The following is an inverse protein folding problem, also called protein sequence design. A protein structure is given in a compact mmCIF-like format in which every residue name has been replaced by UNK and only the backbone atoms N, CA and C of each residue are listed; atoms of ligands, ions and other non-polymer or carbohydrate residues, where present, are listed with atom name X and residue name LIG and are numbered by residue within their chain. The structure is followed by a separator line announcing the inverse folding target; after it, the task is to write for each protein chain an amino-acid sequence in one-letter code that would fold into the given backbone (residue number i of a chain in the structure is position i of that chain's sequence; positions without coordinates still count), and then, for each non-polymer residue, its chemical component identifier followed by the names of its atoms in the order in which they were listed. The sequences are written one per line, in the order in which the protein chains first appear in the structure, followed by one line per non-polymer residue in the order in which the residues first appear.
data_IF_344225621519
#
_entry.id   IF_344225621519
#
_cell.length_a   1.000
_cell.length_b   1.000
_cell.length_c   1.000
_cell.angle_alpha   90.00
_cell.angle_beta   90.00
_cell.angle_gamma   90.00
#
_symmetry.space_group_name_H-M   'P 1'
#
loop_
_entity.id
_entity.type
_entity.pdbx_description
1 polymer ?
#
# COMPACT_ATOMS: atom_id res chain seq x y z
N UNK A 1 11.58 24.74 -6.71
CA UNK A 1 12.46 23.67 -7.18
C UNK A 1 12.28 22.89 -8.16
N UNK A 2 13.39 23.14 -8.71
CA UNK A 2 13.81 21.77 -9.92
C UNK A 2 13.79 20.60 -9.29
N UNK A 3 13.28 19.90 -9.20
CA UNK A 3 13.99 18.71 -8.84
C UNK A 3 14.89 18.21 -9.62
N UNK A 4 16.07 17.33 -9.19
CA UNK A 4 17.06 16.88 -9.50
C UNK A 4 16.62 15.56 -10.43
N UNK A 5 15.68 14.91 -10.33
CA UNK A 5 15.45 14.06 -10.36
C UNK A 5 14.18 13.79 -11.53
N UNK A 6 14.22 12.91 -12.70
CA UNK A 6 12.98 12.83 -13.56
C UNK A 6 11.80 12.25 -12.91
N UNK A 7 10.65 12.44 -13.59
CA UNK A 7 9.48 11.77 -12.95
C UNK A 7 9.22 10.51 -12.84
N UNK A 8 10.21 9.54 -13.74
CA UNK A 8 10.29 8.10 -13.76
C UNK A 8 11.22 7.80 -12.26
N UNK A 9 12.45 8.53 -12.41
CA UNK A 9 13.26 8.44 -10.91
C UNK A 9 12.08 8.70 -10.37
N UNK A 10 11.83 9.68 -9.74
CA UNK A 10 10.76 10.32 -8.31
C UNK A 10 9.84 8.31 -8.23
N UNK A 11 9.38 8.55 -9.16
CA UNK A 11 8.20 6.96 -9.18
C UNK A 11 8.82 5.43 -8.75
N UNK A 12 10.11 5.37 -9.52
CA UNK A 12 11.06 4.49 -9.12
C UNK A 12 11.37 4.33 -7.59
N UNK A 13 11.95 5.36 -7.05
CA UNK A 13 12.63 5.97 -5.81
C UNK A 13 11.37 5.61 -4.76
N UNK A 14 10.17 6.14 -4.91
CA UNK A 14 9.26 5.78 -4.25
C UNK A 14 8.56 4.09 -3.81
N UNK A 15 8.52 3.74 -5.33
CA UNK A 15 8.28 2.07 -5.23
C UNK A 15 9.69 1.67 -4.39
N UNK A 16 10.65 1.56 -4.57
CA UNK A 16 11.57 0.71 -3.68
C UNK A 16 11.39 1.56 -2.21
N UNK A 17 11.12 2.41 -1.81
CA UNK A 17 10.94 2.91 -0.20
C UNK A 17 9.73 2.32 0.04
N UNK A 18 8.50 1.92 -0.88
CA UNK A 18 7.63 1.12 -0.31
C UNK A 18 7.81 -0.01 0.19
N UNK A 19 8.90 -0.80 -0.89
CA UNK A 19 8.92 -2.36 -1.22
C UNK A 19 9.60 -2.30 0.60
N UNK A 20 10.41 -1.46 1.11
CA UNK A 20 11.17 -1.71 2.08
C UNK A 20 10.44 -2.14 3.33
N UNK A 21 9.57 -1.41 3.56
CA UNK A 21 8.54 -0.90 4.64
C UNK A 21 8.02 -2.62 5.75
N UNK A 22 7.92 -3.35 5.09
CA UNK A 22 7.35 -4.74 5.12
C UNK A 22 8.64 -5.26 6.21
N UNK A 23 9.72 -5.16 5.69
CA UNK A 23 11.45 -5.87 6.63
C UNK A 23 11.06 -4.04 7.50
N UNK A 24 11.23 -3.38 7.59
CA UNK A 24 10.97 -1.98 8.57
C UNK A 24 9.97 -2.67 9.97
N UNK A 25 9.09 -2.58 9.34
CA UNK A 25 8.38 -2.84 10.10
C UNK A 25 8.29 -4.41 11.19
N UNK A 26 9.55 -5.62 10.63
CA UNK A 26 9.65 -6.22 11.83
C UNK A 26 10.56 -6.29 12.62
N UNK A 27 11.37 -5.15 12.48
CA UNK A 27 11.87 -4.73 13.54
C UNK A 27 11.14 -3.40 14.54
N UNK A 28 10.11 -3.33 14.41
CA UNK A 28 9.44 -2.75 15.52
C UNK A 28 8.95 -3.35 16.28
N UNK A 29 8.71 -3.55 17.65
CA UNK A 29 8.22 -4.54 18.48
C UNK A 29 6.30 -3.75 18.95
N UNK A 30 5.97 -2.67 18.00
CA UNK A 30 4.82 -2.08 18.58
C UNK A 30 3.30 -2.84 18.09
N UNK A 31 2.01 -3.00 18.58
CA UNK A 31 1.40 -3.46 18.00
C UNK A 31 1.01 -3.08 16.26
N UNK A 32 0.32 -3.15 15.54
CA UNK A 32 0.57 -2.63 14.29
C UNK A 32 -0.44 -1.81 14.36
N UNK A 33 -1.50 -1.64 14.95
CA UNK A 33 -2.63 -0.50 15.79
C UNK A 33 -1.91 0.80 15.58
N UNK A 34 -0.75 0.46 16.37
CA UNK A 34 0.16 1.92 17.32
C UNK A 34 1.61 2.30 15.88
N UNK A 35 1.65 1.33 15.21
CA UNK A 35 2.82 1.73 14.02
C UNK A 35 1.71 2.37 12.82
N UNK A 36 0.70 1.98 12.68
CA UNK A 36 -0.17 2.63 11.49
C UNK A 36 -0.34 4.07 12.00
N UNK A 37 -1.05 4.14 13.37
CA UNK A 37 -1.13 5.41 14.03
C UNK A 37 -0.22 6.12 13.89
N UNK A 38 1.04 5.96 13.87
CA UNK A 38 2.51 6.71 14.27
C UNK A 38 2.86 7.33 12.59
N UNK A 39 2.52 5.96 11.36
CA UNK A 39 2.44 6.55 9.99
C UNK A 39 1.59 7.34 10.00
N UNK A 40 0.22 7.40 10.34
CA UNK A 40 -0.94 8.25 9.71
C UNK A 40 -0.23 10.23 10.51
N UNK A 41 -0.20 9.82 11.96
CA UNK A 41 0.16 11.26 12.45
C UNK A 41 1.28 11.86 11.88
N UNK A 42 2.71 10.79 11.82
CA UNK A 42 3.61 11.70 11.47
C UNK A 42 3.96 12.04 9.55
N UNK A 43 3.57 11.19 9.16
CA UNK A 43 2.86 11.75 7.33
C UNK A 43 2.53 12.92 7.60
N UNK A 44 1.20 12.62 8.08
CA UNK A 44 0.17 14.00 8.43
C UNK A 44 0.82 15.29 8.80
N UNK A 45 1.97 15.19 9.99
CA UNK A 45 2.89 16.32 10.14
C UNK A 45 3.61 16.81 9.33
N UNK A 46 4.56 16.03 8.32
CA UNK A 46 5.40 16.00 7.00
C UNK A 46 4.68 16.86 5.99
N UNK A 47 3.84 16.17 5.83
CA UNK A 47 3.30 17.01 4.78
C UNK A 47 1.78 18.90 4.69
N UNK A 48 2.02 18.49 6.13
CA UNK A 48 1.30 19.78 6.24
C UNK A 48 2.94 21.18 6.52
N UNK A 49 3.90 20.48 7.15
CA UNK A 49 5.26 21.19 7.04
C UNK A 49 5.54 21.26 5.94
N UNK A 50 5.24 20.36 4.65
CA UNK A 50 6.14 20.29 3.44
C UNK A 50 5.26 21.41 2.60
N UNK A 51 3.61 21.91 2.77
CA UNK A 51 2.68 22.69 2.40
C UNK A 51 2.66 23.94 2.92
N UNK A 52 3.03 24.08 4.12
CA UNK A 52 3.67 25.66 4.75
C UNK A 52 4.73 25.51 4.21
N UNK A 53 5.61 25.07 3.66
CA UNK A 53 7.23 25.40 3.47
C UNK A 53 6.66 25.68 1.79
N UNK A 54 5.78 25.02 0.98
CA UNK A 54 5.65 25.32 -0.27
C UNK A 54 3.96 26.26 -0.74
N UNK A 55 3.77 27.19 0.53
CA UNK A 55 2.64 28.33 0.64
C UNK A 55 1.71 27.95 -0.42
N UNK A 56 1.18 26.38 -0.12
CA UNK A 56 -0.29 26.34 -0.77
C UNK A 56 -0.97 25.94 0.25
N UNK A 57 -2.17 26.72 -0.34
CA UNK A 57 -3.39 26.88 0.65
C UNK A 57 -4.24 25.69 0.36
N UNK A 58 -5.55 25.05 1.26
CA UNK A 58 -6.02 24.07 1.28
C UNK A 58 -7.80 24.89 0.34
N UNK A 59 -8.09 24.08 -1.01
CA UNK A 59 -8.93 24.54 -1.07
C UNK A 59 -10.37 23.85 -0.62
N UNK A 60 -10.77 24.29 0.14
CA UNK A 60 -11.59 24.34 1.62
C UNK A 60 -13.14 23.56 0.62
N UNK A 61 -13.23 24.43 -0.22
CA UNK A 61 -15.24 24.00 -1.24
C UNK A 61 -14.75 22.14 -2.11
N UNK A 62 -13.54 22.34 -2.48
CA UNK A 62 -13.29 20.72 -3.16
C UNK A 62 -13.20 19.90 -1.52
N UNK A 63 -12.69 20.08 -0.77
CA UNK A 63 -12.54 19.20 0.51
C UNK A 63 -14.07 19.14 0.79
N UNK A 64 -14.51 20.01 1.52
CA UNK A 64 -16.40 19.87 1.72
C UNK A 64 -16.94 19.15 0.89
N UNK A 65 -17.01 19.38 -0.32
CA UNK A 65 -17.77 18.98 -1.56
C UNK A 65 -17.55 17.09 -1.81
N UNK A 66 -16.39 16.86 -0.98
CA UNK A 66 -15.98 15.38 -1.13
C UNK A 66 -15.82 15.04 -0.20
N UNK A 67 -16.09 15.53 1.40
CA UNK A 67 -15.86 15.01 2.49
C UNK A 67 -16.52 13.88 3.19
N UNK A 68 -17.83 13.31 2.68
CA UNK A 68 -18.09 11.97 3.53
C UNK A 68 -17.00 10.98 2.71
N UNK A 69 -16.82 11.08 1.80
CA UNK A 69 -15.75 9.71 0.64
C UNK A 69 -14.58 10.31 1.25
N UNK A 70 -14.26 11.13 1.80
CA UNK A 70 -12.60 11.46 2.01
C UNK A 70 -12.41 10.73 3.87
N UNK A 71 -13.93 10.84 4.43
CA UNK A 71 -13.51 10.26 5.86
C UNK A 71 -14.22 8.74 5.67
N UNK A 72 -14.24 8.14 4.99
CA UNK A 72 -14.74 6.71 4.30
C UNK A 72 -13.42 6.26 4.31
N UNK A 73 -12.69 6.99 2.78
CA UNK A 73 -11.01 6.35 2.53
C UNK A 73 -10.01 6.47 3.41
N UNK A 74 -10.21 7.59 4.68
CA UNK A 74 -9.17 8.18 5.58
C UNK A 74 -9.18 6.29 6.44
N UNK A 75 -10.74 6.41 7.08
CA UNK A 75 -11.27 5.05 7.93
C UNK A 75 -10.54 4.03 7.35
N UNK A 76 -10.93 3.85 5.88
CA UNK A 76 -10.34 2.12 5.35
C UNK A 76 -9.00 2.54 4.95
N UNK A 77 -7.88 3.56 4.96
CA UNK A 77 -6.63 3.58 5.00
C UNK A 77 -6.14 3.38 6.27
N UNK A 78 -6.55 3.58 7.83
CA UNK A 78 -6.16 3.37 8.84
C UNK A 78 -6.64 1.66 8.93
N UNK A 79 -7.82 1.17 8.65
CA UNK A 79 -8.06 -0.50 8.32
C UNK A 79 -6.82 -1.18 7.78
N UNK A 80 -6.71 -0.62 6.55
CA UNK A 80 -6.07 -1.37 5.76
C UNK A 80 -4.51 -1.30 6.49
N UNK A 81 -3.99 -0.49 6.62
CA UNK A 81 -2.93 -0.23 7.46
C UNK A 81 -2.13 -1.11 8.48
N UNK A 82 -3.50 -1.39 8.85
CA UNK A 82 -3.59 -2.55 10.14
C UNK A 82 -3.69 -3.78 9.87
N UNK A 83 -3.98 -3.92 8.95
CA UNK A 83 -4.46 -5.35 8.64
C UNK A 83 -3.19 -5.88 8.34
N UNK A 84 -2.80 -5.01 7.19
CA UNK A 84 -1.42 -5.25 6.22
C UNK A 84 -0.44 -5.54 7.48
N UNK A 85 -0.41 -4.79 8.08
CA UNK A 85 1.31 -4.68 9.13
C UNK A 85 0.57 -6.31 10.10
N UNK A 86 -0.87 -6.75 10.56
CA UNK A 86 -0.96 -7.66 11.40
C UNK A 86 -0.47 -8.86 10.32
N UNK A 87 -0.76 -8.92 9.18
CA UNK A 87 -0.15 -10.06 8.45
C UNK A 87 0.75 -10.30 8.26
N UNK A 88 2.24 -8.99 8.33
CA UNK A 88 3.27 -9.53 8.71
C UNK A 88 3.91 -10.32 9.85
N UNK A 89 2.72 -9.78 10.86
CA UNK A 89 3.36 -10.42 11.84
C UNK A 89 2.71 -11.90 12.23
N UNK A 90 2.04 -12.62 11.24
CA UNK A 90 1.36 -14.00 11.06
C UNK A 90 1.97 -14.89 9.94
N UNK A 91 2.63 -14.30 8.92
CA UNK A 91 2.80 -14.90 7.75
C UNK A 91 4.06 -14.19 7.08
N UNK A 92 5.05 -15.08 5.93
CA UNK A 92 6.50 -13.99 5.57
C UNK A 92 6.17 -12.53 5.37
N UNK A 93 6.75 -11.64 5.25
CA UNK A 93 6.58 -10.44 4.34
C UNK A 93 6.55 -10.40 2.99
N UNK A 94 7.01 -11.58 2.36
CA UNK A 94 7.13 -11.74 0.70
C UNK A 94 5.29 -12.08 0.59
N UNK A 95 4.86 -13.01 1.34
CA UNK A 95 3.63 -13.88 1.18
C UNK A 95 2.28 -13.04 1.83
N UNK A 96 2.31 -11.92 2.67
CA UNK A 96 1.67 -11.01 2.99
C UNK A 96 1.66 -10.25 1.72
N UNK A 97 2.69 -9.79 1.24
CA UNK A 97 2.74 -8.91 0.50
C UNK A 97 2.14 -9.06 -1.07
N UNK A 98 2.25 -10.40 -1.69
CA UNK A 98 1.94 -11.19 -2.88
C UNK A 98 0.30 -11.12 -2.43
N UNK A 99 0.06 -11.52 -1.23
CA UNK A 99 -1.65 -11.38 -0.99
C UNK A 99 -2.10 -10.30 -1.22
N UNK A 100 -1.45 -9.07 -0.67
CA UNK A 100 -1.57 -7.31 -1.23
C UNK A 100 -1.67 -6.92 -2.14
N UNK A 101 -1.26 -7.49 -3.05
CA UNK A 101 -0.97 -7.02 -4.29
C UNK A 101 -2.04 -7.55 -5.51
N UNK A 102 -2.74 -8.17 -4.50
CA UNK A 102 -4.34 -8.74 -5.16
C UNK A 102 -5.17 -7.75 -5.66
N UNK A 103 -4.96 -6.85 -5.09
CA UNK A 103 -5.70 -5.40 -5.15
C UNK A 103 -6.03 -5.43 -6.58
N UNK A 104 -4.91 -4.96 -7.15
CA UNK A 104 -5.79 -4.69 -8.67
C UNK A 104 -6.54 -6.01 -9.36
N UNK A 105 -6.32 -7.13 -8.92
CA UNK A 105 -7.25 -8.44 -9.66
C UNK A 105 -8.43 -8.54 -9.22
N UNK A 106 -8.87 -7.46 -7.66
CA UNK A 106 -9.84 -7.42 -6.92
C UNK A 106 -10.43 -6.04 -7.62
N UNK A 107 -9.43 -5.13 -8.31
CA UNK A 107 -10.78 -3.93 -8.98
C UNK A 107 -11.13 -4.27 -10.41
N UNK A 108 -10.25 -5.21 -10.57
CA UNK A 108 -10.31 -5.56 -12.20
C UNK A 108 -11.66 -6.59 -11.83
N UNK A 109 -11.88 -7.37 -11.14
CA UNK A 109 -13.31 -8.39 -10.68
C UNK A 109 -14.29 -7.05 -10.50
N UNK A 110 -14.81 -6.12 -10.15
CA UNK A 110 -14.92 -5.46 -9.12
C UNK A 110 -15.79 -4.48 -10.55
N UNK A 111 -14.84 -4.28 -11.56
CA UNK A 111 -15.14 -2.76 -12.11
C UNK A 111 -16.54 -3.25 -13.26
N UNK A 112 -16.90 -4.30 -13.63
CA UNK A 112 -18.02 -4.87 -14.49
C UNK A 112 -19.21 -4.16 -13.82
N UNK A 113 -19.10 -4.22 -12.14
CA UNK A 113 -20.29 -4.22 -11.23
C UNK A 113 -20.37 -2.70 -10.79
N UNK A 114 -19.18 -2.31 -11.03
CA UNK A 114 -19.05 -0.72 -10.21
C UNK A 114 -19.31 0.40 -11.62
N UNK A 115 -18.67 -0.19 -12.38
CA UNK A 115 -18.30 0.88 -13.70
C UNK A 115 -19.06 1.01 -15.17
N UNK A 116 -19.84 -0.85 -14.76
CA UNK A 116 -20.24 -1.13 -16.18
C UNK A 116 -19.10 -1.68 -17.54
N UNK A 117 -17.36 -1.60 -16.76
CA UNK A 117 -16.82 -2.04 -17.39
C UNK A 117 -16.59 -3.17 -17.88
N UNK A 118 -16.21 -3.47 -19.38
CA UNK A 118 -16.35 -5.22 -19.23
C UNK A 118 -14.91 -6.01 -19.00
N UNK A 119 -14.82 -6.85 -19.03
CA UNK A 119 -13.35 -7.42 -18.65
C UNK A 119 -13.28 -8.29 -19.76
N UNK A 120 -12.12 -7.80 -20.58
CA UNK A 120 -11.23 -8.51 -21.64
C UNK A 120 -10.88 -9.46 -21.74
N UNK A 121 -10.94 -10.31 -22.05
CA UNK A 121 -10.29 -12.02 -21.91
C UNK A 121 -9.38 -12.07 -21.48
N UNK A 122 -8.05 -11.14 -21.95
CA UNK A 122 -6.61 -10.91 -21.27
C UNK A 122 -6.79 -10.43 -19.87
N UNK A 123 -7.82 -10.09 -19.53
CA UNK A 123 -7.41 -9.43 -17.81
C UNK A 123 -8.37 -10.55 -17.34
N UNK A 124 -9.33 -11.02 -17.67
CA UNK A 124 -9.50 -12.57 -16.92
C UNK A 124 -8.54 -13.49 -16.61
N UNK A 125 -8.14 -13.76 -18.03
CA UNK A 125 -6.44 -14.54 -18.18
C UNK A 125 -5.65 -14.44 -16.59
N UNK A 126 -5.44 -13.40 -16.74
CA UNK A 126 -4.11 -12.44 -16.13
C UNK A 126 -4.63 -12.47 -14.25
N UNK A 127 -5.73 -12.27 -14.10
CA UNK A 127 -6.42 -12.76 -12.98
C UNK A 127 -7.00 -13.97 -12.62
N UNK A 128 -7.10 -15.34 -12.95
CA UNK A 128 -7.30 -16.35 -12.75
C UNK A 128 -5.56 -16.85 -12.58
N UNK A 129 -4.25 -16.72 -13.35
CA UNK A 129 -3.32 -16.99 -13.22
C UNK A 129 -2.38 -16.21 -11.80
N UNK A 130 -2.92 -14.67 -11.63
CA UNK A 130 -2.69 -14.31 -10.73
C UNK A 130 -3.05 -14.90 -9.13
N UNK A 131 -4.58 -15.30 -9.16
CA UNK A 131 -4.88 -16.45 -8.29
C UNK A 131 -3.86 -17.64 -7.83
N UNK A 132 -4.10 -18.42 -8.80
CA UNK A 132 -3.01 -19.81 -8.78
C UNK A 132 -2.13 -19.57 -8.18
N UNK A 133 -1.13 -18.66 -8.72
CA UNK A 133 0.23 -18.03 -8.63
C UNK A 133 -0.08 -17.21 -6.51
N UNK A 134 -1.41 -17.00 -6.50
CA UNK A 134 -1.61 -16.54 -4.85
C UNK A 134 -1.81 -17.75 -4.04
N UNK A 135 -2.16 -19.02 -4.73
CA UNK A 135 -2.30 -20.22 -3.79
C UNK A 135 -0.84 -20.86 -3.35
N UNK A 136 0.04 -20.61 -4.85
CA UNK A 136 1.53 -21.35 -4.58
C UNK A 136 2.22 -20.46 -3.48
N UNK A 137 2.27 -18.84 -3.46
CA UNK A 137 2.80 -18.03 -2.50
C UNK A 137 2.70 -18.79 -0.99
N UNK A 138 1.45 -18.63 -1.26
CA UNK A 138 0.73 -19.11 0.20
C UNK A 138 1.14 -20.32 1.52
N UNK A 139 1.96 -21.33 0.32
CA UNK A 139 2.16 -22.70 1.19
C UNK A 139 1.43 -23.19 1.22
N UNK A 140 0.63 -22.78 1.32
CA UNK A 140 -0.83 -23.91 2.26
C UNK A 140 -0.94 -25.44 1.80
N UNK A 141 -0.18 -25.75 0.48
CA UNK A 141 -0.28 -27.02 -0.37
C UNK A 141 0.99 -27.50 0.35
N UNK A 142 2.08 -27.66 0.98
CA UNK A 142 3.05 -27.65 1.76
C UNK A 142 2.91 -27.56 3.48
N UNK A 143 2.47 -26.70 3.87
CA UNK A 143 2.20 -26.17 5.43
C UNK A 143 1.59 -26.35 6.14
N UNK A 144 0.15 -26.29 5.43
CA UNK A 144 -1.20 -26.63 5.62
C UNK A 144 -1.81 -25.54 5.81
N UNK A 145 -2.75 -25.38 7.13
CA UNK A 145 -2.93 -23.65 7.57
C UNK A 145 -2.50 -22.97 7.94
N UNK A 146 -0.89 -23.82 8.17
CA UNK A 146 0.29 -22.49 8.75
C UNK A 146 0.54 -21.40 8.10
N UNK A 147 0.08 -20.28 9.38
CA UNK A 147 -0.26 -18.65 8.54
C UNK A 147 -1.03 -17.99 7.57
N UNK A 148 -2.32 -19.35 7.63
CA UNK A 148 -3.50 -18.72 6.83
C UNK A 148 -4.00 -17.69 7.51
N UNK A 149 -4.03 -17.17 8.80
CA UNK A 149 -4.07 -16.12 9.68
C UNK A 149 -3.45 -14.95 8.78
N UNK A 150 -2.42 -14.95 8.84
CA UNK A 150 -1.74 -13.43 7.71
C UNK A 150 -1.62 -13.33 6.46
N UNK A 151 -2.37 -14.54 5.85
CA UNK A 151 -2.52 -14.56 4.19
C UNK A 151 -4.17 -13.96 4.50
N UNK A 152 -5.20 -14.52 5.22
CA UNK A 152 -6.71 -13.32 5.40
C UNK A 152 -6.57 -12.15 5.11
N UNK A 153 -5.40 -11.98 6.59
CA UNK A 153 -5.76 -10.56 6.81
C UNK A 153 -4.72 -9.83 5.64
N UNK A 154 -3.84 -10.21 4.88
CA UNK A 154 -3.32 -9.77 3.66
C UNK A 154 -4.19 -9.53 3.04
N UNK A 155 -5.30 -10.24 2.39
CA UNK A 155 -6.16 -10.21 1.29
C UNK A 155 -7.00 -9.61 1.64
N UNK A 156 -8.01 -9.23 3.11
CA UNK A 156 -8.49 -7.90 3.50
C UNK A 156 -7.83 -6.66 3.74
N UNK A 157 -6.37 -6.71 3.41
CA UNK A 157 -5.58 -5.51 3.15
C UNK A 157 -5.94 -4.91 1.87
N UNK A 158 -5.80 -5.99 0.93
CA UNK A 158 -5.78 -5.89 -0.48
C UNK A 158 -7.51 -5.38 -1.12
N UNK A 159 -8.36 -6.26 -0.22
CA UNK A 159 -9.88 -5.78 -0.50
C UNK A 159 -10.18 -4.40 -0.02
N UNK A 160 -9.87 -3.90 1.09
CA UNK A 160 -9.72 -2.16 1.36
C UNK A 160 -8.83 -1.59 0.39
N UNK A 161 -7.74 -1.86 0.37
CA UNK A 161 -7.11 -1.07 -1.22
C UNK A 161 -7.43 -1.02 -1.75
N UNK A 162 -8.84 -1.89 -2.70
CA UNK A 162 -9.04 -1.93 -3.98
C UNK A 162 -10.39 -1.08 -3.76
N UNK A 163 -10.86 -1.47 -2.96
CA UNK A 163 -12.39 -0.69 -2.37
C UNK A 163 -11.78 0.73 -1.90
N UNK A 164 -10.56 1.86 -1.99
CA UNK A 164 -9.86 3.05 -2.12
C UNK A 164 -9.72 3.26 -2.72
N UNK A 165 -9.14 2.41 -3.87
CA UNK A 165 -8.36 2.45 -5.02
C UNK A 165 -9.96 3.09 -5.93
N UNK A 166 -10.94 2.14 -5.80
CA UNK A 166 -12.28 2.40 -6.32
C UNK A 166 -13.16 3.58 -5.90
N UNK A 167 -13.26 4.23 -4.42
CA UNK A 167 -13.74 5.30 -4.08
C UNK A 167 -13.11 6.08 -4.68
N UNK A 168 -11.60 6.20 -4.48
CA UNK A 168 -10.59 7.37 -5.05
C UNK A 168 -11.34 8.09 -6.87
N UNK A 169 -11.65 7.15 -7.59
CA UNK A 169 -12.13 7.49 -8.70
C UNK A 169 -13.05 8.50 -8.80
N UNK A 170 -14.11 8.25 -7.30
CA UNK A 170 -15.40 9.23 -7.73
C UNK A 170 -15.23 10.54 -7.15
N UNK A 171 -13.42 10.93 -6.54
CA UNK A 171 -13.48 12.42 -6.03
C UNK A 171 -13.49 13.10 -7.08
N UNK A 172 -13.72 14.42 -7.03
CA UNK A 172 -13.89 15.30 -8.15
C UNK A 172 -13.47 16.40 -8.12
N UNK A 173 -12.12 16.98 -8.36
CA UNK A 173 -12.11 18.34 -7.96
C UNK A 173 -11.16 19.22 -6.83
N UNK A 174 -10.76 18.07 -6.35
CA UNK A 174 -9.31 17.89 -5.14
C UNK A 174 -8.19 17.51 -5.06
N UNK A 175 -7.09 18.19 -4.97
CA UNK A 175 -6.19 18.05 -5.70
C UNK A 175 -5.16 16.83 -4.66
N UNK A 176 -4.20 16.18 -5.34
CA UNK A 176 -4.14 14.80 -4.82
C UNK A 176 -3.67 15.12 -3.59
N UNK A 177 -2.62 16.66 -3.57
CA UNK A 177 -2.07 16.46 -1.46
C UNK A 177 -3.61 16.72 -0.79
N UNK A 178 -4.56 17.78 -1.28
CA UNK A 178 -5.40 17.40 -0.15
C UNK A 178 -6.15 16.29 0.20
N UNK A 179 -6.33 15.42 -1.02
CA UNK A 179 -6.45 14.08 -0.36
C UNK A 179 -6.20 13.62 0.38
N UNK A 180 -4.14 13.36 0.53
CA UNK A 180 -3.74 12.48 1.03
C UNK A 180 -3.61 13.18 2.74
N UNK A 181 -3.68 14.34 2.65
CA UNK A 181 -3.79 15.36 4.00
C UNK A 181 -4.99 15.08 4.51
N UNK A 182 -6.28 14.56 4.25
CA UNK A 182 -7.39 14.41 4.31
C UNK A 182 -7.57 13.13 4.74
N UNK A 183 -6.81 11.98 4.04
CA UNK A 183 -7.16 11.12 4.41
C UNK A 183 -6.00 10.51 5.47
N UNK A 184 -5.22 10.97 5.67
CA UNK A 184 -4.03 10.90 6.93
C UNK A 184 -4.86 11.39 8.29
N UNK A 185 -5.19 12.65 8.08
CA UNK A 185 -5.76 13.70 9.05
C UNK A 185 -6.94 12.34 9.94
N UNK A 186 -8.05 11.83 8.97
CA UNK A 186 -9.18 11.05 9.23
C UNK A 186 -8.63 9.62 9.74
N UNK A 187 -7.42 8.91 9.07
CA UNK A 187 -6.61 7.67 9.62
C UNK A 187 -6.19 7.57 10.87
N UNK A 188 -5.55 9.14 11.11
CA UNK A 188 -4.89 9.44 12.63
C UNK A 188 -6.15 9.82 13.66
N UNK A 189 -7.08 10.52 13.20
CA UNK A 189 -8.41 10.88 14.14
C UNK A 189 -8.94 9.32 15.09
N UNK A 190 -9.20 8.32 13.39
CA UNK A 190 -9.98 7.51 13.64
C UNK A 190 -9.19 6.28 14.83
N UNK A 191 -7.77 6.32 14.65
CA UNK A 191 -7.11 5.33 14.96
C UNK A 191 -6.80 5.76 16.33
N UNK A 192 -6.58 6.56 16.74
CA UNK A 192 -6.10 7.36 17.77
C UNK A 192 -7.15 6.91 18.84
N UNK A 193 -8.59 7.24 18.84
CA UNK A 193 -9.05 6.37 20.24
C UNK A 193 -8.92 4.84 20.13
N UNK A 194 -8.84 4.36 18.90
CA UNK A 194 -8.93 2.67 19.23
C UNK A 194 -7.57 2.44 20.06
N UNK A 195 -6.79 3.16 19.15
CA UNK A 195 -5.23 2.64 20.26
C UNK A 195 -5.40 2.96 21.83
N UNK A 196 -5.81 3.99 22.21
CA UNK A 196 -5.84 4.66 23.38
C UNK A 196 -6.79 3.13 23.76
N UNK A 197 -7.97 2.62 23.71
CA UNK A 197 -9.06 1.72 23.84
C UNK A 197 -8.53 0.16 24.02
N UNK A 198 -7.67 -0.04 23.02
CA UNK A 198 -7.44 -1.37 22.60
C UNK A 198 -5.67 -1.89 22.99
N UNK A 199 -4.91 -0.81 23.59
CA UNK A 199 -3.75 -0.69 23.55
C UNK A 199 -2.56 -0.38 24.43
N UNK A 200 -1.62 -1.41 25.07
CA UNK A 200 -1.46 -0.94 26.49
C UNK A 200 -0.40 -0.15 26.35
N UNK A 201 -0.42 1.20 26.42
CA UNK A 201 0.58 2.34 26.01
C UNK A 201 2.02 2.27 26.95
N UNK A 202 1.07 1.75 28.39
CA UNK A 202 2.62 1.62 29.19
C UNK A 202 3.54 0.42 28.98
N UNK A 203 3.49 -0.70 28.19
CA UNK A 203 3.64 -1.55 27.76
C UNK A 203 4.90 -1.24 26.76
N UNK A 204 4.96 0.42 26.01
CA UNK A 204 5.70 0.54 24.85
C UNK A 204 7.08 0.78 25.15
N UNK A 205 7.90 0.34 24.84
CA UNK A 205 9.71 0.79 25.26
C UNK A 205 9.83 1.50 24.16
N UNK A 206 10.22 2.75 24.13
CA UNK A 206 10.43 3.82 23.19
C UNK A 206 11.96 3.61 23.43
N UNK A 207 12.84 3.01 22.70
CA UNK A 207 14.39 3.23 22.68
C UNK A 207 14.91 3.89 21.21
N UNK A 208 16.09 4.64 21.32
CA UNK A 208 16.32 5.28 20.24
C UNK A 208 16.03 4.93 18.69
N UNK A 209 16.42 3.18 19.20
CA UNK A 209 16.50 2.92 17.95
C UNK A 209 14.66 2.35 17.30
N UNK A 210 13.54 2.18 18.59
CA UNK A 210 12.54 2.23 17.75
C UNK A 210 11.90 3.20 17.58
N UNK A 211 12.47 4.61 17.88
CA UNK A 211 11.87 5.64 17.64
C UNK A 211 12.57 6.51 16.63
N UNK A 212 13.54 6.21 15.98
CA UNK A 212 14.10 6.07 14.88
C UNK A 212 13.76 5.09 13.50
N UNK A 213 12.98 3.52 14.09
CA UNK A 213 12.29 3.50 13.43
C UNK A 213 11.27 3.63 12.65
N UNK A 214 10.02 4.48 13.75
CA UNK A 214 8.89 4.74 13.53
C UNK A 214 8.83 6.17 12.73
N UNK A 215 9.91 6.84 13.08
CA UNK A 215 9.98 8.56 12.29
C UNK A 215 10.64 7.75 10.70
N UNK A 216 11.42 6.82 10.79
CA UNK A 216 11.40 6.59 9.42
C UNK A 216 10.21 5.84 8.41
N UNK A 217 9.39 4.92 9.37
CA UNK A 217 7.87 4.91 8.56
C UNK A 217 7.11 5.96 8.10
N UNK A 218 7.13 6.83 9.38
CA UNK A 218 6.22 8.12 9.09
C UNK A 218 6.68 9.26 8.24
N UNK A 219 8.20 9.48 8.28
CA UNK A 219 8.49 10.64 7.37
C UNK A 219 8.95 10.16 6.12
N UNK A 220 9.85 8.99 5.72
CA UNK A 220 10.12 8.27 4.95
C UNK A 220 9.45 7.41 3.82
N UNK A 221 8.72 6.77 5.09
CA UNK A 221 8.00 5.25 4.34
C UNK A 221 6.14 5.96 4.07
N UNK A 222 6.18 7.39 4.16
CA UNK A 222 4.78 7.88 4.16
C UNK A 222 5.24 9.60 3.49
N UNK A 223 5.21 10.24 4.76
CA UNK A 223 5.42 11.38 4.05
C UNK A 223 6.26 11.68 3.24
N UNK A 224 7.48 11.61 2.48
CA UNK A 224 8.46 11.89 1.78
C UNK A 224 7.73 10.72 0.17
N UNK A 225 7.77 9.16 0.69
CA UNK A 225 7.45 8.43 -0.57
C UNK A 225 6.54 8.99 -1.16
N UNK A 226 4.81 9.25 -0.62
CA UNK A 226 3.90 10.02 -0.90
C UNK A 226 4.02 11.03 -1.61
N UNK A 227 5.00 12.09 -1.73
CA UNK A 227 5.11 13.64 -2.29
C UNK A 227 6.24 12.88 -3.49
N UNK A 228 7.16 12.39 -3.69
CA UNK A 228 7.55 11.20 -4.74
C UNK A 228 6.68 10.88 -5.34
N UNK A 229 5.51 10.00 -5.00
CA UNK A 229 4.59 9.23 -5.68
C UNK A 229 3.11 9.99 -6.27
N UNK A 230 3.36 11.01 -5.65
CA UNK A 230 2.04 11.77 -5.82
C UNK A 230 2.34 12.76 -6.95
N UNK A 231 3.67 13.43 -7.00
CA UNK A 231 4.31 14.67 -7.58
C UNK A 231 5.15 13.66 -9.50
N UNK A 232 5.10 12.25 -9.07
CA UNK A 232 5.66 11.58 -10.68
C UNK A 232 4.23 11.19 -10.92
N UNK A 233 3.26 10.56 -10.69
CA UNK A 233 2.10 10.03 -11.13
C UNK A 233 1.30 10.73 -12.39
N UNK A 234 1.51 12.35 -12.23
CA UNK A 234 0.64 13.16 -13.67
C UNK A 234 1.10 13.50 -14.37
N UNK A 235 3.07 12.89 -14.32
CA UNK A 235 3.77 13.21 -15.24
C UNK A 235 4.60 12.45 -16.07
N UNK A 236 3.86 11.25 -16.03
CA UNK A 236 4.41 9.81 -16.12
C UNK A 236 3.40 9.25 -17.23
N UNK A 237 2.93 8.28 -17.88
CA UNK A 237 2.50 7.56 -18.46
C UNK A 237 1.49 6.35 -18.00
N UNK A 238 0.63 6.27 -17.90
CA UNK A 238 -0.34 5.87 -16.86
C UNK A 238 0.22 4.19 -16.99
N UNK A 239 0.54 3.41 -18.27
CA UNK A 239 1.04 2.23 -18.25
C UNK A 239 2.63 1.69 -17.54
N UNK A 240 3.08 2.95 -17.87
CA UNK A 240 4.49 3.01 -17.30
C UNK A 240 4.48 3.39 -15.80
N UNK A 241 3.17 4.41 -15.34
CA UNK A 241 3.73 4.26 -14.17
C UNK A 241 2.93 2.56 -13.38
N UNK A 242 1.95 2.17 -13.82
CA UNK A 242 1.51 0.65 -13.39
C UNK A 242 2.59 -0.09 -13.36
N UNK A 243 3.68 -0.22 -14.72
CA UNK A 243 4.62 -1.33 -14.52
C UNK A 243 5.52 -0.67 -13.41
N UNK A 244 5.96 0.42 -12.87
CA UNK A 244 7.21 0.68 -12.42
C UNK A 244 6.78 0.27 -10.90
N UNK A 245 4.99 0.48 -10.52
CA UNK A 245 4.74 0.03 -9.22
C UNK A 245 4.90 -1.55 -8.96
N UNK A 246 5.50 -2.47 -9.90
CA UNK A 246 5.69 -4.01 -9.56
C UNK A 246 6.91 -3.70 -9.14
N UNK A 247 7.84 -2.95 -8.63
CA UNK A 247 9.11 -2.36 -8.13
C UNK A 247 9.24 -2.96 -6.42
N UNK A 248 7.66 -2.08 -5.79
CA UNK A 248 7.40 -2.52 -4.73
C UNK A 248 7.57 -3.48 -4.41
N UNK A 249 6.88 -4.76 -5.03
CA UNK A 249 6.47 -6.29 -4.11
C UNK A 249 7.86 -7.03 -4.52
N UNK A 250 8.47 -6.62 -6.10
CA UNK A 250 9.65 -7.14 -6.01
C UNK A 250 10.62 -6.68 -5.37
N UNK A 251 11.15 -5.54 -4.44
CA UNK A 251 11.69 -5.37 -3.49
C UNK A 251 11.53 -6.09 -2.47
N UNK A 252 10.01 -5.89 -1.30
CA UNK A 252 9.51 -6.80 -0.50
C UNK A 252 10.00 -8.12 -0.76
N UNK A 253 9.60 -9.26 -1.64
CA UNK A 253 10.28 -10.79 -1.83
C UNK A 253 11.76 -10.55 -1.46
N UNK A 254 12.66 -9.55 -2.36
CA UNK A 254 14.01 -9.87 -2.28
C UNK A 254 14.56 -9.60 -1.09
N UNK A 255 14.32 -8.55 -0.39
CA UNK A 255 14.21 -8.35 0.85
C UNK A 255 13.75 -9.46 2.42
N UNK A 256 12.68 -10.26 1.74
CA UNK A 256 12.19 -10.88 2.46
C UNK A 256 13.40 -12.19 2.66
N UNK A 257 13.73 -12.81 1.67
CA UNK A 257 14.73 -13.60 1.85
C UNK A 257 16.12 -13.23 1.91
N UNK A 258 16.69 -12.37 1.31
CA UNK A 258 18.00 -11.77 1.87
C UNK A 258 18.27 -11.36 3.22
N UNK A 259 16.98 -10.42 3.59
CA UNK A 259 17.52 -9.70 5.02
C UNK A 259 16.91 -9.92 6.04
N UNK A 260 15.62 -10.92 5.85
CA UNK A 260 14.85 -11.29 6.55
C UNK A 260 15.06 -13.29 7.31
N UNK A 261 16.23 -13.54 6.12
CA UNK A 261 16.04 -14.75 5.33
C UNK A 261 15.08 -16.15 6.16
N UNK A 262 13.91 -15.44 5.58
CA UNK A 262 12.33 -15.75 5.65
C UNK A 262 12.69 -17.19 4.58
N UNK A 263 12.42 -18.72 4.59
CA UNK A 263 12.41 -19.37 4.07
C UNK A 263 11.39 -19.35 2.31
N UNK A 264 11.57 -19.65 2.05
CA UNK A 264 11.06 -19.50 0.42
C UNK A 264 10.83 -20.74 -0.50
N UNK A 265 10.12 -21.53 -0.51
CA UNK A 265 9.94 -22.64 -1.35
C UNK A 265 9.68 -22.31 -2.90
N UNK A 266 10.60 -23.49 -3.34
CA UNK A 266 10.12 -23.42 -5.26
C UNK A 266 8.49 -22.75 -5.54
N UNK A 267 7.42 -23.82 -5.19
CA UNK A 267 6.04 -22.96 -5.31
C UNK A 267 5.99 -21.62 -4.73
N UNK A 268 6.51 -21.31 -4.03
CA UNK A 268 6.37 -20.14 -3.45
C UNK A 268 7.01 -18.75 -4.57
N UNK A 269 7.96 -19.26 -4.63
CA UNK A 269 8.90 -18.20 -5.82
C UNK A 269 8.30 -18.48 -7.19
N UNK A 270 8.11 -19.62 -7.65
CA UNK A 270 7.00 -19.52 -9.07
C UNK A 270 5.86 -18.53 -8.76
N UNK A 271 5.15 -19.25 -7.76
CA UNK A 271 3.80 -18.29 -7.38
C UNK A 271 4.34 -16.75 -7.71
N UNK A 272 4.85 -16.32 -7.11
CA UNK A 272 5.19 -14.99 -7.16
C UNK A 272 5.83 -14.35 -8.50
N UNK A 273 6.62 -15.13 -9.18
CA UNK A 273 6.99 -14.85 -10.78
C UNK A 273 5.41 -14.98 -11.10
N UNK A 274 4.38 -15.97 -11.00
CA UNK A 274 3.22 -15.88 -12.13
C UNK A 274 2.06 -14.65 -11.42
N UNK A 275 1.82 -14.08 -10.20
CA UNK A 275 1.40 -12.79 -9.86
C UNK A 275 2.13 -11.99 -10.44
N UNK A 276 3.25 -11.62 -10.51
CA UNK A 276 4.03 -10.18 -10.64
C UNK A 276 3.74 -10.36 -12.23
N UNK A 277 4.14 -11.09 -12.88
CA UNK A 277 3.86 -11.77 -14.59
C UNK A 277 2.78 -11.69 -14.96
N UNK A 278 1.69 -11.92 -14.48
CA UNK A 278 0.27 -11.68 -14.49
C UNK A 278 -0.23 -10.30 -14.45
N UNK A 279 0.50 -9.68 -13.39
CA UNK A 279 0.11 -8.17 -13.36
C UNK A 279 0.51 -7.49 -14.17
N UNK A 280 1.59 -7.74 -14.75
CA UNK A 280 2.39 -6.95 -15.65
C UNK A 280 1.88 -7.33 -16.73
N UNK A 281 1.50 -8.43 -17.46
CA UNK A 281 1.05 -8.69 -18.55
C UNK A 281 -0.43 -8.22 -18.81
N UNK A 282 -1.46 -7.39 -17.35
CA UNK A 282 -2.82 -7.24 -17.65
C UNK A 282 -2.85 -5.75 -17.87
N UNK A 283 -1.45 -5.27 -17.42
CA UNK A 283 -1.12 -3.84 -17.83
C UNK A 283 -0.84 -3.68 -18.86
N UNK A 284 -0.04 -4.27 -19.89
CA UNK A 284 0.30 -4.17 -20.78
C UNK A 284 -0.74 -4.03 -22.08
N UNK A 285 -1.10 -3.09 -22.28
CA UNK A 285 -2.38 -3.05 -23.56
C UNK A 285 -1.70 -2.98 -25.07
N UNK A 286 -2.41 -3.94 -25.61
CA UNK A 286 -2.38 -4.42 -27.45
C UNK A 286 -2.16 -3.02 -28.07
N UNK A 287 -1.26 -2.83 -28.82
CA UNK A 287 -1.15 -2.01 -29.70
C UNK A 287 -2.37 -1.77 -30.64
N UNK A 288 -3.31 -0.63 -30.41
CA UNK A 288 -4.68 -0.96 -31.58
C UNK A 288 -3.40 -0.79 -32.37
N UNK A 289 -3.68 -1.68 -33.63
CA UNK A 289 -3.58 -1.76 -34.82
C UNK A 289 -4.52 -0.62 -36.24
#
# INVERSE_FOLDING_TARGET
MKTLLSPRAQLILSMLIFGTIGVVRRFIPFPSSVVALVRAAVGLVFLLLLRRVRRQRVDRAAVRRNLLKLLILGVMLGANWIFLFEAYNHTSVAAATMCYYMAPVFVILLSPVIFGEKITLRKGICSAVALFGMVLVSDVLSSGLHGAKGLLLGLIAASLYAAIVIVNRTLSGISAEDRTIMQFAVAAAVMLPYVLLTEDLSALTFTPTVTALLLLVGVVHTGFAYVLYFGSIPRVPAQTAALLSYLDPVVAVILSVTVLHEPMSLPAAVGAVLVLGAMVCSELEPKKR
#
